data_IF_016894220348
#
_entry.id   IF_016894220348
#
_cell.length_a   1.000
_cell.length_b   1.000
_cell.length_c   1.000
_cell.angle_alpha   90.00
_cell.angle_beta   90.00
_cell.angle_gamma   90.00
#
_symmetry.space_group_name_H-M   'P 1'
#
loop_
_entity.id
_entity.type
_entity.pdbx_description
1 polymer ?
#
# COMPACT_ATOMS: atom_id res chain seq x y z
N UNK A 1 68.73 -83.32 -53.94
CA UNK A 1 68.33 -82.37 -53.09
C UNK A 1 69.07 -81.20 -53.95
N UNK A 2 68.31 -79.92 -53.63
CA UNK A 2 67.01 -79.53 -53.94
C UNK A 2 66.82 -78.58 -53.73
N UNK A 3 66.59 -77.79 -54.80
CA UNK A 3 66.30 -76.32 -55.59
C UNK A 3 66.90 -75.02 -54.74
N UNK A 4 67.30 -73.86 -55.14
CA UNK A 4 67.71 -72.38 -54.94
C UNK A 4 66.47 -71.28 -55.58
N UNK A 5 66.67 -70.66 -55.13
CA UNK A 5 66.66 -69.18 -55.36
C UNK A 5 64.88 -68.98 -55.20
N UNK A 6 64.71 -67.55 -54.34
CA UNK A 6 64.13 -66.51 -54.80
C UNK A 6 64.26 -65.62 -54.41
N UNK A 7 64.87 -63.73 -54.46
CA UNK A 7 64.23 -62.85 -54.00
C UNK A 7 62.80 -62.32 -54.57
N UNK A 8 62.12 -61.64 -53.26
CA UNK A 8 60.62 -61.36 -53.51
C UNK A 8 61.17 -59.73 -54.25
N UNK A 9 61.25 -59.91 -55.34
CA UNK A 9 60.25 -58.74 -56.05
C UNK A 9 59.44 -58.12 -55.99
N UNK A 10 59.29 -56.79 -55.64
CA UNK A 10 57.90 -56.06 -55.78
C UNK A 10 57.21 -56.63 -57.48
N UNK A 11 56.71 -56.67 -57.13
CA UNK A 11 55.62 -56.37 -59.08
C UNK A 11 55.02 -55.56 -58.72
N UNK A 12 55.93 -54.40 -59.37
CA UNK A 12 55.32 -53.50 -60.21
C UNK A 12 55.19 -53.65 -61.18
N UNK A 13 53.84 -53.77 -61.02
CA UNK A 13 52.60 -53.46 -61.97
C UNK A 13 52.98 -51.98 -62.53
N UNK A 14 54.09 -51.52 -63.64
CA UNK A 14 53.98 -50.65 -64.31
C UNK A 14 52.84 -50.16 -64.57
N UNK A 15 52.31 -48.91 -63.85
CA UNK A 15 52.30 -47.64 -64.69
C UNK A 15 53.12 -46.90 -65.89
N UNK A 16 52.22 -48.18 -66.86
CA UNK A 16 51.90 -48.27 -68.34
C UNK A 16 50.61 -47.89 -68.44
N UNK A 17 50.09 -46.87 -67.74
CA UNK A 17 48.94 -45.79 -68.41
C UNK A 17 50.42 -45.12 -69.33
N UNK A 18 50.39 -45.79 -70.15
CA UNK A 18 51.05 -45.29 -71.84
C UNK A 18 49.79 -44.01 -72.10
N UNK A 19 50.20 -43.18 -71.58
CA UNK A 19 48.79 -41.88 -71.88
C UNK A 19 49.44 -41.67 -73.32
N UNK A 20 48.61 -42.78 -74.64
CA UNK A 20 48.24 -42.28 -75.78
C UNK A 20 47.79 -41.21 -75.87
N UNK A 21 48.60 -39.91 -76.24
CA UNK A 21 47.83 -38.74 -75.99
C UNK A 21 47.03 -38.55 -77.76
N UNK A 22 46.30 -39.33 -77.84
CA UNK A 22 45.10 -39.22 -78.81
C UNK A 22 44.48 -38.07 -78.54
N UNK A 23 44.00 -37.16 -79.82
CA UNK A 23 43.72 -35.54 -79.49
C UNK A 23 42.06 -36.16 -79.39
N UNK A 24 41.24 -37.64 -79.44
CA UNK A 24 39.89 -37.43 -79.32
C UNK A 24 40.00 -37.53 -78.26
N UNK A 25 40.57 -38.23 -77.44
CA UNK A 25 40.51 -38.56 -75.18
C UNK A 25 40.47 -36.73 -75.10
N UNK A 26 41.53 -36.02 -75.12
CA UNK A 26 41.41 -35.25 -74.62
C UNK A 26 39.86 -34.48 -75.26
N UNK A 27 39.65 -33.97 -76.24
CA UNK A 27 37.99 -33.84 -76.45
C UNK A 27 37.48 -34.37 -75.88
N UNK A 28 37.06 -35.77 -75.72
CA UNK A 28 35.93 -36.00 -75.02
C UNK A 28 36.06 -35.83 -73.20
N UNK A 29 37.40 -35.96 -72.83
CA UNK A 29 37.16 -35.30 -71.63
C UNK A 29 37.07 -34.00 -71.23
N UNK A 30 37.52 -32.85 -71.88
CA UNK A 30 36.80 -31.33 -72.47
C UNK A 30 35.54 -31.12 -72.33
N UNK A 31 34.89 -32.15 -73.53
CA UNK A 31 33.67 -32.41 -73.32
C UNK A 31 32.66 -32.77 -71.74
N UNK A 32 33.19 -33.85 -71.18
CA UNK A 32 32.80 -34.65 -70.19
C UNK A 32 32.75 -33.42 -69.34
N UNK A 33 34.27 -32.74 -69.07
CA UNK A 33 34.35 -31.46 -68.12
C UNK A 33 33.12 -30.43 -67.64
N UNK A 34 32.90 -30.34 -69.54
CA UNK A 34 32.33 -28.90 -69.35
C UNK A 34 30.87 -29.76 -69.28
N UNK A 35 30.00 -30.18 -69.44
CA UNK A 35 29.04 -31.02 -68.94
C UNK A 35 28.47 -31.36 -68.09
N UNK A 36 29.51 -31.95 -66.79
CA UNK A 36 29.38 -31.55 -65.65
C UNK A 36 29.39 -30.47 -64.84
N UNK A 37 30.21 -29.73 -65.51
CA UNK A 37 30.20 -27.69 -65.26
C UNK A 37 29.34 -27.21 -65.29
N UNK A 38 28.11 -27.77 -66.27
CA UNK A 38 27.22 -27.17 -66.54
C UNK A 38 26.00 -27.38 -65.70
N UNK A 39 25.85 -28.91 -65.46
CA UNK A 39 25.50 -29.45 -64.49
C UNK A 39 25.14 -29.02 -62.97
N UNK A 40 26.47 -29.10 -62.64
CA UNK A 40 26.92 -28.32 -61.28
C UNK A 40 26.65 -26.94 -60.93
N UNK A 41 27.02 -26.12 -62.18
CA UNK A 41 26.46 -24.43 -62.15
C UNK A 41 25.45 -24.58 -62.03
N UNK A 42 24.16 -25.44 -63.09
CA UNK A 42 22.69 -25.56 -62.63
C UNK A 42 22.05 -25.60 -61.57
N UNK A 43 22.77 -26.81 -60.68
CA UNK A 43 22.68 -27.87 -59.87
C UNK A 43 22.84 -26.48 -58.62
N UNK A 44 23.99 -26.33 -58.59
CA UNK A 44 24.23 -25.09 -57.42
C UNK A 44 23.91 -23.55 -57.04
N UNK A 45 23.62 -23.45 -58.54
CA UNK A 45 23.45 -21.53 -58.81
C UNK A 45 21.96 -21.23 -57.60
N UNK A 46 20.56 -22.39 -57.49
CA UNK A 46 19.87 -21.68 -56.53
C UNK A 46 20.28 -22.26 -55.07
N UNK A 47 20.58 -23.51 -54.34
CA UNK A 47 20.85 -23.38 -53.18
C UNK A 47 22.07 -22.18 -52.47
N UNK A 48 23.08 -22.18 -53.25
CA UNK A 48 24.10 -20.87 -53.29
C UNK A 48 23.20 -19.45 -52.86
N UNK A 49 22.58 -19.45 -53.81
CA UNK A 49 21.91 -18.30 -53.67
C UNK A 49 21.00 -18.00 -52.61
N UNK A 50 20.31 -19.22 -52.46
CA UNK A 50 19.18 -18.89 -51.52
C UNK A 50 19.77 -18.81 -49.91
N UNK A 51 20.86 -19.74 -49.70
CA UNK A 51 22.11 -19.63 -48.57
C UNK A 51 22.51 -18.23 -48.55
N UNK A 52 22.76 -17.50 -49.50
CA UNK A 52 23.23 -16.16 -49.06
C UNK A 52 22.29 -14.76 -48.93
N UNK A 53 20.88 -15.24 -49.77
CA UNK A 53 19.92 -14.58 -49.24
C UNK A 53 19.47 -15.04 -47.65
N UNK A 54 19.07 -15.99 -47.52
CA UNK A 54 18.66 -16.34 -46.23
C UNK A 54 19.74 -15.84 -45.41
N UNK A 55 20.84 -16.00 -45.49
CA UNK A 55 22.04 -14.82 -44.33
C UNK A 55 22.12 -13.78 -44.48
N UNK A 56 21.59 -12.84 -45.92
CA UNK A 56 21.15 -11.66 -45.37
C UNK A 56 20.02 -11.02 -44.88
N UNK A 57 19.06 -12.36 -45.15
CA UNK A 57 17.77 -11.84 -44.39
C UNK A 57 17.80 -12.11 -42.90
N UNK A 58 18.65 -13.05 -42.31
CA UNK A 58 18.89 -13.10 -41.01
C UNK A 58 19.09 -12.26 -40.21
N UNK A 59 20.61 -11.71 -41.18
CA UNK A 59 21.15 -10.46 -40.59
C UNK A 59 20.02 -9.14 -40.38
N UNK A 60 19.55 -9.23 -41.34
CA UNK A 60 19.01 -7.65 -40.97
C UNK A 60 18.01 -7.86 -40.28
N UNK A 61 16.85 -9.02 -40.15
CA UNK A 61 15.92 -9.18 -39.57
C UNK A 61 16.46 -9.01 -37.89
N UNK A 62 17.90 -9.21 -37.54
CA UNK A 62 18.52 -9.74 -36.68
C UNK A 62 19.22 -7.88 -35.90
N UNK A 63 19.33 -7.42 -37.10
CA UNK A 63 19.46 -5.77 -36.57
C UNK A 63 18.55 -4.86 -36.44
N UNK A 64 17.15 -5.59 -37.29
CA UNK A 64 16.47 -4.63 -37.21
C UNK A 64 15.21 -4.69 -35.68
N UNK A 65 15.44 -6.04 -35.64
CA UNK A 65 15.00 -6.28 -34.08
C UNK A 65 15.83 -6.11 -33.02
N UNK A 66 17.11 -6.09 -32.73
CA UNK A 66 18.07 -5.11 -32.16
C UNK A 66 17.67 -3.48 -31.94
N UNK A 67 17.23 -2.94 -32.92
CA UNK A 67 16.90 -1.60 -33.64
C UNK A 67 15.63 -1.23 -32.39
N UNK A 68 14.66 -2.38 -32.84
CA UNK A 68 13.70 -1.59 -31.72
C UNK A 68 13.24 -1.76 -30.97
N UNK A 69 14.20 -3.34 -30.33
CA UNK A 69 14.32 -3.62 -29.17
C UNK A 69 14.79 -2.55 -28.10
N UNK A 70 15.70 -1.73 -28.95
CA UNK A 70 16.67 -0.60 -28.20
C UNK A 70 15.71 0.47 -28.05
N UNK A 71 14.76 0.93 -29.36
CA UNK A 71 13.91 2.05 -28.90
C UNK A 71 12.63 1.69 -27.76
N UNK A 72 12.58 0.74 -27.99
CA UNK A 72 11.29 -0.11 -27.03
C UNK A 72 12.04 0.32 -25.66
N UNK A 73 13.29 -0.06 -25.33
CA UNK A 73 13.85 -0.05 -23.75
C UNK A 73 14.22 1.17 -23.63
N UNK A 74 13.89 1.95 -25.12
CA UNK A 74 14.81 3.49 -23.97
C UNK A 74 13.54 4.43 -23.76
N UNK A 75 12.03 4.04 -24.61
CA UNK A 75 10.42 4.30 -24.66
C UNK A 75 10.24 4.08 -23.36
N UNK A 76 10.74 2.59 -22.99
CA UNK A 76 10.40 2.51 -21.47
C UNK A 76 10.70 2.88 -20.63
N UNK A 77 12.22 3.27 -20.22
CA UNK A 77 12.93 3.38 -19.43
C UNK A 77 12.32 5.19 -19.12
N UNK A 78 12.22 6.01 -19.96
CA UNK A 78 11.29 7.43 -20.54
C UNK A 78 10.71 7.44 -19.86
N UNK A 79 9.61 6.53 -20.21
CA UNK A 79 7.96 6.32 -19.33
C UNK A 79 8.18 5.85 -17.84
N UNK A 80 9.13 5.03 -17.32
CA UNK A 80 9.43 4.52 -16.13
C UNK A 80 10.24 5.74 -15.52
N UNK A 81 10.99 6.87 -15.72
CA UNK A 81 11.38 7.82 -15.28
C UNK A 81 10.32 8.76 -14.94
N UNK A 82 9.43 8.65 -16.19
CA UNK A 82 8.67 9.84 -15.93
C UNK A 82 7.72 9.64 -14.79
N UNK A 83 7.01 8.21 -15.13
CA UNK A 83 6.40 7.78 -13.80
C UNK A 83 7.31 7.68 -12.67
N UNK A 84 7.99 7.61 -12.03
CA UNK A 84 8.93 7.45 -10.52
C UNK A 84 8.92 9.47 -10.63
N UNK A 85 8.77 9.92 -10.71
CA UNK A 85 9.17 11.48 -10.83
C UNK A 85 7.59 11.92 -10.14
N UNK A 86 6.72 11.34 -11.49
CA UNK A 86 4.91 11.90 -11.34
C UNK A 86 4.75 10.75 -9.34
N UNK A 87 4.87 10.01 -9.80
CA UNK A 87 4.59 9.32 -7.94
C UNK A 87 5.74 9.73 -7.14
N UNK A 88 6.65 10.27 -6.93
CA UNK A 88 7.64 11.21 -6.11
C UNK A 88 6.55 12.42 -5.80
N UNK A 89 6.03 13.54 -6.53
CA UNK A 89 5.21 14.57 -6.91
C UNK A 89 3.68 13.90 -5.73
N UNK A 90 3.37 13.01 -6.65
CA UNK A 90 2.04 12.68 -5.90
C UNK A 90 2.30 12.34 -4.49
N UNK A 91 3.51 11.43 -4.08
CA UNK A 91 2.99 10.72 -2.91
C UNK A 91 3.61 12.36 -1.75
N UNK A 92 4.17 13.30 -2.35
CA UNK A 92 4.56 14.73 -1.57
C UNK A 92 3.48 14.92 -1.24
N UNK A 93 2.83 15.16 -2.57
CA UNK A 93 1.07 15.65 -2.37
C UNK A 93 0.09 15.33 -1.62
N UNK A 94 0.64 14.07 -1.13
CA UNK A 94 -0.57 13.18 -0.30
C UNK A 94 -0.28 13.25 0.95
N UNK A 95 1.25 13.08 1.55
CA UNK A 95 1.76 13.75 2.78
C UNK A 95 1.40 15.13 3.14
N UNK A 96 1.36 16.21 2.30
CA UNK A 96 0.92 17.61 2.64
C UNK A 96 -0.05 17.64 2.98
N UNK A 97 -0.97 16.98 1.80
CA UNK A 97 -2.48 16.96 2.11
C UNK A 97 -2.56 16.17 3.65
N UNK A 98 -2.32 15.44 3.92
CA UNK A 98 -2.71 14.49 5.30
C UNK A 98 -1.68 15.24 6.89
N UNK A 99 -0.84 15.80 6.31
CA UNK A 99 -0.27 16.92 7.44
C UNK A 99 -1.36 18.20 7.47
N UNK A 100 -1.81 18.52 6.66
CA UNK A 100 -3.13 20.04 6.81
C UNK A 100 -4.26 19.20 7.24
N UNK A 101 -4.55 18.37 6.87
CA UNK A 101 -5.65 17.49 7.91
C UNK A 101 -5.87 17.37 9.12
N UNK A 102 -4.55 16.84 9.44
CA UNK A 102 -3.92 16.32 10.69
C UNK A 102 -3.92 17.75 11.83
N UNK A 103 -3.38 18.80 10.94
CA UNK A 103 -3.26 19.92 11.99
C UNK A 103 -4.74 21.19 12.16
N UNK A 104 -5.63 20.28 10.84
CA UNK A 104 -6.80 21.15 11.04
C UNK A 104 -8.04 20.19 11.87
N UNK A 105 -7.70 19.04 12.11
CA UNK A 105 -8.51 18.14 12.78
C UNK A 105 -7.90 18.02 14.64
N UNK A 106 -6.62 18.14 14.58
CA UNK A 106 -6.15 18.67 15.63
C UNK A 106 -6.64 19.83 16.53
N UNK A 107 -6.47 21.06 15.75
CA UNK A 107 -7.22 22.20 15.96
C UNK A 107 -8.78 22.00 16.39
N UNK A 108 -9.70 21.22 15.28
CA UNK A 108 -10.76 21.24 15.70
C UNK A 108 -11.01 20.79 17.14
N UNK A 109 -10.32 19.30 17.45
CA UNK A 109 -10.38 18.69 18.76
C UNK A 109 -10.13 19.68 19.91
N UNK A 110 -8.80 20.31 19.71
CA UNK A 110 -8.27 21.69 20.69
C UNK A 110 -9.82 22.26 21.05
N UNK A 111 -10.63 23.29 19.98
CA UNK A 111 -11.88 23.24 19.84
C UNK A 111 -12.56 23.38 20.69
N UNK A 112 -13.32 21.71 20.12
CA UNK A 112 -14.44 21.12 20.82
C UNK A 112 -14.10 20.65 22.48
N UNK A 113 -13.25 20.05 22.43
CA UNK A 113 -12.23 19.98 23.96
C UNK A 113 -12.85 21.07 25.06
N UNK A 114 -12.06 22.35 23.96
CA UNK A 114 -12.57 23.61 24.89
C UNK A 114 -13.67 23.95 25.07
N UNK A 115 -14.27 23.65 24.80
CA UNK A 115 -15.68 24.31 24.54
C UNK A 115 -16.49 23.33 25.41
N UNK A 116 -16.57 21.43 25.56
CA UNK A 116 -16.62 20.80 26.43
C UNK A 116 -16.09 21.28 27.56
N UNK A 117 -15.39 21.26 27.71
CA UNK A 117 -14.83 21.38 29.56
C UNK A 117 -15.32 22.91 30.07
N UNK A 118 -15.97 23.99 29.37
CA UNK A 118 -16.22 25.21 29.72
C UNK A 118 -17.99 24.86 29.90
N UNK A 119 -18.50 23.67 28.81
CA UNK A 119 -19.88 23.59 29.20
C UNK A 119 -19.95 22.95 30.47
N UNK A 120 -19.03 21.83 30.72
CA UNK A 120 -19.16 20.98 32.10
C UNK A 120 -18.96 21.78 33.03
N UNK A 121 -17.84 23.19 33.24
CA UNK A 121 -17.63 23.63 34.38
C UNK A 121 -18.95 24.49 34.41
N UNK A 122 -19.85 25.07 33.63
CA UNK A 122 -20.59 25.73 33.87
C UNK A 122 -21.99 24.95 34.50
N UNK A 123 -22.15 23.62 33.65
CA UNK A 123 -22.90 22.77 34.06
C UNK A 123 -22.54 22.36 36.01
N UNK A 124 -21.38 22.18 36.77
CA UNK A 124 -21.38 21.52 37.92
C UNK A 124 -21.26 23.13 38.25
N UNK A 125 -21.17 24.22 38.15
CA UNK A 125 -21.32 25.00 39.27
C UNK A 125 -22.91 25.33 38.99
N UNK A 126 -23.35 25.27 38.09
CA UNK A 126 -25.15 25.46 38.31
C UNK A 126 -25.22 24.25 39.38
N UNK A 127 -25.10 22.71 39.25
CA UNK A 127 -25.47 22.29 40.20
C UNK A 127 -24.52 21.80 42.14
N UNK A 128 -23.67 22.50 41.90
CA UNK A 128 -22.96 22.52 43.23
C UNK A 128 -23.97 24.14 43.67
N UNK A 129 -24.71 25.55 42.71
CA UNK A 129 -25.34 26.33 43.75
C UNK A 129 -26.34 25.44 44.19
N UNK A 130 -27.38 24.52 43.07
CA UNK A 130 -28.56 23.86 43.44
C UNK A 130 -28.18 22.53 44.80
N UNK A 131 -27.40 22.27 44.92
CA UNK A 131 -26.63 21.64 46.13
C UNK A 131 -26.71 22.71 47.23
N UNK A 132 -26.24 23.63 47.36
CA UNK A 132 -25.74 24.65 48.27
C UNK A 132 -26.81 25.34 48.63
N UNK A 133 -28.35 25.17 47.40
CA UNK A 133 -29.38 25.89 48.15
C UNK A 133 -30.06 24.75 48.76
N UNK A 134 -29.84 23.29 48.70
CA UNK A 134 -30.84 22.00 49.25
C UNK A 134 -30.51 22.21 50.33
N UNK A 135 -28.67 22.21 51.00
CA UNK A 135 -28.16 21.88 52.41
C UNK A 135 -28.29 23.01 53.22
N UNK A 136 -28.53 24.32 52.08
CA UNK A 136 -28.91 25.25 53.02
C UNK A 136 -30.96 25.70 53.82
N UNK A 137 -31.63 24.84 52.92
CA UNK A 137 -32.63 24.23 53.32
C UNK A 137 -32.77 23.23 54.23
N UNK A 138 -32.46 22.22 54.22
CA UNK A 138 -32.04 21.27 55.26
C UNK A 138 -31.74 22.29 56.77
N UNK A 139 -30.64 23.00 56.43
CA UNK A 139 -29.89 23.53 57.58
C UNK A 139 -30.91 24.34 58.28
N UNK A 140 -31.95 25.09 57.52
CA UNK A 140 -33.18 25.36 58.38
C UNK A 140 -33.98 24.58 59.05
N UNK A 141 -34.40 23.66 58.67
CA UNK A 141 -34.81 22.48 59.18
C UNK A 141 -34.27 22.19 60.26
N UNK A 142 -33.04 21.57 59.83
CA UNK A 142 -32.73 21.31 61.54
C UNK A 142 -32.48 22.29 62.70
N UNK A 143 -32.02 23.86 62.46
CA UNK A 143 -32.32 24.70 63.03
C UNK A 143 -33.36 25.05 63.80
N UNK A 144 -34.51 24.78 63.04
CA UNK A 144 -35.79 25.10 63.38
C UNK A 144 -36.17 23.56 64.90
N UNK A 145 -36.10 22.73 64.15
CA UNK A 145 -36.43 21.92 65.34
C UNK A 145 -35.70 21.40 66.73
N UNK A 146 -33.69 22.16 66.17
CA UNK A 146 -33.51 22.46 67.37
C UNK A 146 -33.83 23.89 68.07
N UNK A 147 -33.99 24.80 67.70
CA UNK A 147 -34.83 25.94 68.18
C UNK A 147 -36.30 25.33 68.85
N UNK A 148 -37.17 24.60 68.44
CA UNK A 148 -38.28 24.02 69.14
C UNK A 148 -37.95 23.33 70.72
N UNK A 149 -36.97 22.09 70.19
CA UNK A 149 -36.55 21.44 71.14
C UNK A 149 -35.64 22.28 72.49
N UNK A 150 -34.99 23.28 72.16
CA UNK A 150 -34.46 23.97 73.23
C UNK A 150 -35.74 24.75 73.73
N UNK A 151 -36.57 25.27 73.30
CA UNK A 151 -37.52 26.32 73.72
C UNK A 151 -38.41 25.50 74.78
N UNK A 152 -38.90 23.86 74.39
CA UNK A 152 -39.99 22.94 75.19
C UNK A 152 -38.99 22.37 76.14
N UNK A 153 -37.75 22.73 76.30
CA UNK A 153 -36.29 22.10 77.36
C UNK A 153 -36.77 23.07 78.64
N UNK A 154 -36.06 24.75 78.29
CA UNK A 154 -36.68 26.09 78.73
C UNK A 154 -38.13 25.95 79.48
N UNK A 155 -39.28 25.68 78.49
CA UNK A 155 -40.46 25.66 79.30
C UNK A 155 -40.34 25.01 80.28
N UNK A 156 -40.22 23.66 79.51
CA UNK A 156 -40.32 22.65 80.81
C UNK A 156 -39.03 22.63 82.14
N UNK A 157 -38.78 23.71 82.31
CA UNK A 157 -37.98 24.02 83.48
C UNK A 157 -38.84 25.04 84.43
N UNK A 158 -38.92 26.30 83.63
CA UNK A 158 -39.73 27.76 84.36
C UNK A 158 -41.29 27.37 83.99
N UNK A 159 -42.12 26.11 84.21
CA UNK A 159 -43.64 26.23 84.36
C UNK A 159 -43.92 26.28 85.47
N UNK A 160 -44.95 27.16 85.85
CA UNK A 160 -45.31 27.40 87.79
C UNK A 160 -46.44 26.49 87.18
N UNK A 161 -47.21 26.46 88.34
CA UNK A 161 -48.74 25.88 88.73
C UNK A 161 -49.66 27.05 88.11
N UNK A 162 -49.15 28.52 87.97
CA UNK A 162 -50.09 29.45 87.68
C UNK A 162 -50.41 29.56 85.87
N UNK A 163 -49.47 29.58 85.63
CA UNK A 163 -48.86 29.66 84.00
C UNK A 163 -49.62 28.29 83.35
N UNK A 164 -49.67 27.09 84.03
CA UNK A 164 -50.83 25.80 83.53
C UNK A 164 -51.86 26.67 83.72
N UNK A 165 -52.36 26.78 84.68
CA UNK A 165 -53.87 27.82 84.58
C UNK A 165 -54.23 28.56 83.75
N UNK A 166 -53.12 29.38 83.37
CA UNK A 166 -53.61 30.30 82.17
C UNK A 166 -53.60 29.84 81.28
N UNK A 167 -52.43 29.13 80.37
CA UNK A 167 -52.49 28.48 79.41
C UNK A 167 -53.63 27.73 78.71
N UNK A 168 -54.68 27.19 80.19
CA UNK A 168 -55.40 26.47 80.35
C UNK A 168 -56.85 26.99 79.71
N UNK A 169 -57.19 28.05 80.19
CA UNK A 169 -57.64 29.14 79.75
C UNK A 169 -57.83 30.12 78.66
N UNK A 170 -56.56 30.39 78.17
CA UNK A 170 -56.44 30.52 76.86
C UNK A 170 -57.21 29.77 75.62
N UNK A 171 -56.57 28.58 75.86
CA UNK A 171 -57.10 27.56 74.98
C UNK A 171 -58.55 27.21 74.97
N UNK A 172 -59.32 27.18 76.33
CA UNK A 172 -60.46 27.44 75.98
C UNK A 172 -61.16 28.76 75.54
N UNK A 173 -60.67 30.07 75.92
CA UNK A 173 -60.85 31.23 74.53
C UNK A 173 -60.82 31.18 73.27
N UNK A 174 -59.23 30.49 72.89
CA UNK A 174 -59.67 30.27 71.78
C UNK A 174 -60.52 29.54 70.84
N UNK A 175 -60.49 28.26 71.37
CA UNK A 175 -61.83 27.28 70.94
C UNK A 175 -63.38 27.94 71.35
N UNK A 176 -63.71 28.97 71.67
CA UNK A 176 -64.93 29.14 71.83
C UNK A 176 -64.79 30.72 70.81
N UNK A 177 -63.63 30.97 70.36
CA UNK A 177 -63.36 31.95 69.45
C UNK A 177 -63.89 31.62 67.98
N UNK A 178 -63.54 30.26 67.82
CA UNK A 178 -63.66 29.26 66.96
C UNK A 178 -64.93 28.33 66.73
N UNK A 179 -65.52 28.61 67.82
CA UNK A 179 -67.31 27.94 67.42
C UNK A 179 -68.27 28.92 67.07
N UNK A 180 -67.58 30.11 66.62
CA UNK A 180 -68.65 30.92 66.17
C UNK A 180 -68.75 31.28 64.62
#
# INVERSE_FOLDING_TARGET
MGRPISHFMYSGKGADAMFEFNPVDIGITIVNLLVLFLILRKLLWKPVSEFLEKRRQLINDDLDNAQRNREEAQKLLEEHRQLVAQNKGEAAKIIDNAVRQADLRKDEIIAQAGQEAAALLEREKAEIAQEQAKVMQELREDISNLSVAVAEKMLARNLTAQDQEAIFTAVLEELESHAN
#
